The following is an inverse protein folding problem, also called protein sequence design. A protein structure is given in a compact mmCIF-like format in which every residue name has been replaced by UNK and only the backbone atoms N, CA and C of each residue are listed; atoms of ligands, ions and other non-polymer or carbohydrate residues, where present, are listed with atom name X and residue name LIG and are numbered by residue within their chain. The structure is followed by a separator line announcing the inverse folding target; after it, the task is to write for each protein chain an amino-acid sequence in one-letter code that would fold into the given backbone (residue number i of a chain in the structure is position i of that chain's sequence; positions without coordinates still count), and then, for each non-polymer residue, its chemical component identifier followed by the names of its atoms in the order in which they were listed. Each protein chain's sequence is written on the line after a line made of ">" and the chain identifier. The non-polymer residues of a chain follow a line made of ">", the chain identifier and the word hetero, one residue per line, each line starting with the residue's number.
data_IF_942647004000
#
_entry.id   IF_942647004000
#
_cell.length_a   1.000
_cell.length_b   1.000
_cell.length_c   1.000
_cell.angle_alpha   90.00
_cell.angle_beta   90.00
_cell.angle_gamma   90.00
#
_symmetry.space_group_name_H-M   'P 1'
#
loop_
_entity.id
_entity.type
_entity.pdbx_description
1 polymer ?
#
# COMPACT_ATOMS: atom_id res chain seq x y z
N UNK A 1 30.18 15.31 28.91
CA UNK A 1 28.94 14.81 29.69
C UNK A 1 27.56 14.20 28.49
N UNK A 2 27.99 13.19 28.74
CA UNK A 2 26.78 11.90 28.27
C UNK A 2 26.00 11.86 27.50
N UNK A 3 26.61 10.39 26.24
CA UNK A 3 25.89 10.03 25.23
C UNK A 3 24.51 9.50 25.82
N UNK A 4 23.76 10.37 25.34
CA UNK A 4 22.17 10.31 25.69
C UNK A 4 21.71 8.50 24.15
N UNK A 5 21.49 7.54 24.43
CA UNK A 5 21.76 6.94 23.28
C UNK A 5 20.26 7.24 22.92
N UNK A 6 19.80 7.04 21.19
CA UNK A 6 18.61 8.39 21.50
C UNK A 6 17.44 7.28 20.61
N UNK A 7 16.44 7.50 20.95
CA UNK A 7 15.06 6.81 20.49
C UNK A 7 14.43 6.86 18.93
N UNK A 8 16.46 7.20 18.02
CA UNK A 8 15.62 6.84 16.52
C UNK A 8 15.28 6.23 15.60
N UNK A 9 15.83 4.34 16.30
CA UNK A 9 15.52 3.59 15.31
C UNK A 9 14.02 3.52 15.12
N UNK A 10 12.95 3.92 15.94
CA UNK A 10 11.79 4.16 15.49
C UNK A 10 11.06 5.23 14.58
N UNK A 11 11.86 6.69 14.62
CA UNK A 11 11.84 7.30 13.61
C UNK A 11 12.33 6.76 12.52
N UNK A 12 13.70 6.24 12.10
CA UNK A 12 14.09 5.30 11.34
C UNK A 12 13.34 4.36 10.41
N UNK A 13 12.40 3.54 11.45
CA UNK A 13 11.90 2.72 10.41
C UNK A 13 10.24 3.30 10.00
N UNK A 14 9.56 4.48 10.56
CA UNK A 14 8.35 5.23 10.04
C UNK A 14 9.23 5.79 8.80
N UNK A 15 10.41 6.26 8.71
CA UNK A 15 10.42 7.22 7.36
C UNK A 15 10.28 6.23 5.90
N UNK A 16 11.39 5.17 6.47
CA UNK A 16 11.11 3.84 5.49
C UNK A 16 9.85 2.90 5.14
N UNK A 17 9.24 3.03 5.83
CA UNK A 17 7.56 2.20 5.78
C UNK A 17 6.96 3.21 4.75
N UNK A 18 7.01 4.57 5.25
CA UNK A 18 6.18 5.96 4.53
C UNK A 18 6.71 5.57 2.89
N UNK A 19 7.99 5.83 2.86
CA UNK A 19 8.43 5.49 1.52
C UNK A 19 7.97 4.48 0.61
N UNK A 20 7.82 3.40 1.55
CA UNK A 20 7.41 1.83 1.13
C UNK A 20 6.45 2.11 0.41
N UNK A 21 5.74 2.56 1.36
CA UNK A 21 3.98 2.47 0.51
C UNK A 21 3.67 3.54 0.01
N UNK A 22 4.04 4.72 -0.59
CA UNK A 22 3.85 5.09 -1.75
C UNK A 22 4.57 4.81 -2.62
N UNK A 23 5.80 4.75 -2.82
CA UNK A 23 6.57 3.88 -3.13
C UNK A 23 5.66 2.67 -4.12
N UNK A 24 5.60 1.61 -3.72
CA UNK A 24 4.51 0.72 -3.58
C UNK A 24 3.23 1.08 -4.41
N UNK A 25 2.47 1.73 -4.15
CA UNK A 25 1.18 2.83 -4.54
C UNK A 25 1.81 2.82 -6.27
N UNK A 26 2.77 3.78 -6.22
CA UNK A 26 3.09 4.16 -7.73
C UNK A 26 3.35 3.09 -8.51
N UNK A 27 4.27 2.06 -7.82
CA UNK A 27 4.36 0.80 -8.61
C UNK A 27 3.08 0.05 -9.04
N UNK A 28 2.05 -0.08 -8.57
CA UNK A 28 1.00 -1.05 -8.65
C UNK A 28 0.64 0.15 -10.08
N UNK A 29 0.24 1.63 -10.04
CA UNK A 29 -0.53 2.18 -10.89
C UNK A 29 0.40 1.67 -12.35
N UNK A 30 1.74 2.13 -11.98
CA UNK A 30 2.53 2.23 -13.18
C UNK A 30 2.81 1.32 -13.74
N UNK A 31 2.71 0.14 -13.03
CA UNK A 31 2.64 -1.86 -13.63
C UNK A 31 1.42 -2.24 -14.18
N UNK A 32 0.33 -1.04 -13.65
CA UNK A 32 -1.02 -1.80 -14.45
C UNK A 32 -0.98 -1.28 -16.06
N UNK A 33 -0.68 -0.07 -16.07
CA UNK A 33 -0.39 0.68 -17.08
C UNK A 33 0.55 -0.01 -18.58
N UNK A 34 1.90 -0.27 -17.57
CA UNK A 34 2.97 -1.38 -18.88
C UNK A 34 2.23 -2.31 -18.89
N UNK A 35 1.36 -3.12 -17.77
CA UNK A 35 1.43 -4.30 -18.42
C UNK A 35 0.25 -4.55 -19.23
N UNK A 36 -0.89 -3.73 -19.32
CA UNK A 36 -2.10 -3.58 -20.45
C UNK A 36 -1.70 -3.23 -21.47
N UNK A 37 -0.24 -2.10 -21.73
CA UNK A 37 0.56 -1.74 -22.71
C UNK A 37 1.35 -3.05 -23.74
N UNK A 38 2.01 -3.60 -22.45
CA UNK A 38 2.54 -5.00 -23.24
C UNK A 38 1.36 -5.87 -23.84
N UNK A 39 0.63 -6.54 -22.95
CA UNK A 39 -0.58 -6.97 -23.61
C UNK A 39 -1.16 -6.74 -25.10
N UNK A 40 -1.50 -5.67 -24.69
CA UNK A 40 -2.55 -4.56 -26.18
C UNK A 40 -1.49 -4.64 -27.38
N UNK A 41 0.35 -4.56 -27.43
CA UNK A 41 1.16 -4.58 -28.14
C UNK A 41 1.68 -5.83 -28.74
N UNK A 42 0.75 -7.42 -27.87
CA UNK A 42 1.37 -8.83 -28.11
C UNK A 42 0.04 -9.53 -28.60
N UNK A 43 -1.41 -8.28 -28.72
CA UNK A 43 -1.86 -8.96 -29.70
C UNK A 43 -1.67 -9.75 -31.45
N UNK A 44 -1.08 -9.30 -32.11
CA UNK A 44 -1.33 -9.93 -33.84
C UNK A 44 -1.01 -11.16 -33.81
N UNK A 45 -0.78 -11.85 -32.83
CA UNK A 45 -0.89 -13.18 -33.01
C UNK A 45 -1.76 -14.49 -32.46
N UNK A 46 -3.34 -13.99 -32.70
CA UNK A 46 -4.65 -14.62 -31.76
C UNK A 46 -5.05 -15.54 -32.58
N UNK A 47 -4.38 -15.70 -34.38
CA UNK A 47 -5.19 -16.58 -34.87
C UNK A 47 -4.36 -17.94 -35.29
N UNK A 48 -2.69 -18.33 -34.68
CA UNK A 48 -1.63 -19.28 -34.58
C UNK A 48 -2.22 -20.15 -33.40
N UNK A 49 -3.04 -21.56 -33.46
CA UNK A 49 -2.99 -22.05 -31.81
C UNK A 49 -2.15 -22.30 -31.29
N UNK A 50 -0.70 -22.04 -31.25
CA UNK A 50 0.72 -22.05 -30.69
C UNK A 50 0.90 -20.43 -29.87
N UNK A 51 0.01 -19.61 -30.82
CA UNK A 51 0.31 -18.22 -30.38
C UNK A 51 -0.93 -18.12 -28.54
N UNK A 52 -1.69 -18.55 -28.86
CA UNK A 52 -3.00 -18.58 -28.09
C UNK A 52 -2.51 -19.12 -26.33
N UNK A 53 -1.93 -20.19 -26.33
CA UNK A 53 -1.18 -21.22 -25.05
C UNK A 53 -0.55 -20.04 -24.81
N UNK A 54 0.54 -19.50 -25.32
CA UNK A 54 1.90 -18.51 -24.64
C UNK A 54 1.17 -17.39 -24.54
N UNK A 55 0.22 -16.71 -24.75
CA UNK A 55 -0.39 -15.58 -23.92
C UNK A 55 -1.18 -16.34 -22.48
N UNK A 56 -1.44 -16.92 -22.38
CA UNK A 56 -2.76 -17.54 -21.56
C UNK A 56 -1.69 -17.50 -20.38
N UNK A 57 -0.32 -18.20 -20.60
CA UNK A 57 0.41 -18.53 -19.98
C UNK A 57 0.95 -17.00 -19.18
N UNK A 58 1.17 -16.13 -20.25
CA UNK A 58 2.03 -15.04 -19.84
C UNK A 58 0.82 -13.74 -19.01
N UNK A 59 -0.88 -13.98 -19.46
CA UNK A 59 -1.85 -13.26 -18.51
C UNK A 59 -1.37 -14.16 -17.15
N UNK A 60 -1.83 -15.75 -16.56
CA UNK A 60 -1.46 -16.07 -15.67
C UNK A 60 -0.11 -15.41 -15.02
N UNK A 61 1.07 -15.55 -15.15
CA UNK A 61 2.06 -15.09 -14.87
C UNK A 61 2.22 -13.81 -14.29
N UNK A 62 1.96 -12.59 -15.21
CA UNK A 62 1.83 -11.21 -14.62
C UNK A 62 0.51 -10.86 -13.57
N UNK A 63 -0.71 -11.59 -13.59
CA UNK A 63 -1.49 -11.76 -12.65
C UNK A 63 -1.14 -12.34 -11.38
N UNK A 64 -0.24 -13.14 -11.08
CA UNK A 64 0.49 -13.90 -9.87
C UNK A 64 1.46 -12.48 -9.79
N UNK A 65 2.15 -11.99 -10.27
CA UNK A 65 2.97 -10.85 -9.79
C UNK A 65 2.44 -9.81 -9.13
N UNK A 66 1.02 -9.69 -9.65
CA UNK A 66 0.52 -8.27 -9.22
C UNK A 66 -0.34 -8.78 -8.28
N UNK A 67 -0.74 -10.26 -8.05
CA UNK A 67 -1.72 -10.28 -6.94
C UNK A 67 -0.47 -10.35 -5.89
N UNK A 68 0.61 -10.62 -5.93
CA UNK A 68 1.83 -10.97 -4.87
C UNK A 68 1.89 -9.68 -4.22
N UNK A 69 2.43 -8.82 -4.91
CA UNK A 69 2.34 -7.47 -4.42
C UNK A 69 1.31 -6.64 -4.05
N UNK A 70 -0.11 -6.82 -4.33
CA UNK A 70 -0.91 -5.88 -3.89
C UNK A 70 -0.86 -7.38 -2.21
N UNK A 71 -1.24 -8.09 -2.41
CA UNK A 71 -1.03 -9.31 -0.86
C UNK A 71 -0.39 -8.84 0.19
N UNK A 72 0.88 -8.98 -0.28
CA UNK A 72 2.01 -8.01 0.76
C UNK A 72 2.07 -6.58 1.47
N UNK A 73 1.50 -6.22 0.69
CA UNK A 73 1.02 -4.78 1.22
C UNK A 73 -0.16 -4.74 2.43
N UNK A 74 -0.98 -5.57 1.49
CA UNK A 74 -2.45 -5.33 2.35
C UNK A 74 -2.38 -5.89 3.60
N UNK A 75 -1.29 -7.38 3.34
CA UNK A 75 -1.14 -8.02 4.51
C UNK A 75 -0.54 -6.94 5.57
N UNK A 76 0.16 -6.55 5.17
CA UNK A 76 0.80 -5.47 6.15
C UNK A 76 -0.09 -4.53 6.67
N UNK A 77 -0.73 -3.84 6.18
CA UNK A 77 -1.51 -3.31 6.54
C UNK A 77 -2.99 -3.61 7.32
N UNK A 78 -3.20 -4.90 7.45
CA UNK A 78 -4.25 -5.72 7.90
C UNK A 78 -3.41 -6.04 9.30
N UNK A 79 -2.09 -6.34 9.47
CA UNK A 79 -1.39 -6.66 10.49
C UNK A 79 -1.09 -4.88 11.53
N UNK A 80 -1.17 -4.23 10.43
CA UNK A 80 -0.39 -2.67 11.33
C UNK A 80 -2.21 -2.24 12.27
N UNK A 81 -2.46 -2.41 11.36
CA UNK A 81 -4.24 -2.04 11.84
C UNK A 81 -4.68 -2.99 13.21
N UNK A 82 -4.41 -4.35 12.85
CA UNK A 82 -5.06 -5.04 14.19
C UNK A 82 -4.16 -5.38 15.37
N UNK A 83 -2.53 -5.27 14.90
CA UNK A 83 -1.72 -5.47 16.43
C UNK A 83 -1.14 -4.05 16.87
N UNK A 84 -1.30 -2.95 16.01
CA UNK A 84 -1.19 -1.67 16.25
C UNK A 84 -2.14 -0.67 17.02
N UNK A 85 -3.29 -1.20 16.71
CA UNK A 85 -4.71 -0.92 16.56
C UNK A 85 -4.57 0.79 16.56
N UNK A 86 -5.46 1.52 15.90
CA UNK A 86 -5.95 3.05 15.39
C UNK A 86 -6.21 3.99 16.65
N UNK A 87 -4.66 3.90 17.78
CA UNK A 87 -5.15 5.08 18.25
C UNK A 87 -4.20 6.25 17.93
N UNK A 88 -5.10 7.13 17.17
CA UNK A 88 -4.09 8.44 16.56
C UNK A 88 -3.55 8.96 17.84
N UNK A 89 -1.66 8.70 17.69
CA UNK A 89 -0.57 9.24 18.41
C UNK A 89 -0.62 10.85 18.27
N UNK A 90 -1.29 11.53 18.75
CA UNK A 90 -0.79 12.95 18.49
C UNK A 90 -0.38 13.44 19.39
N UNK A 91 1.23 13.44 19.16
CA UNK A 91 2.33 14.17 20.46
C UNK A 91 2.01 15.66 21.29
N UNK A 92 1.02 15.99 20.54
CA UNK A 92 1.04 17.61 21.50
C UNK A 92 -0.54 17.44 22.12
N UNK A 93 -1.46 16.74 22.37
CA UNK A 93 -2.34 17.55 23.44
C UNK A 93 -2.68 15.87 23.88
N UNK A 94 -2.44 16.50 25.29
CA UNK A 94 -2.27 15.35 26.72
C UNK A 94 -3.91 14.59 26.61
N UNK A 95 -4.96 14.28 25.71
CA UNK A 95 -6.31 14.74 25.50
C UNK A 95 -6.23 13.36 24.76
N UNK A 96 -7.64 12.65 25.23
CA UNK A 96 -7.99 11.63 24.02
C UNK A 96 -8.66 12.56 23.06
N UNK A 97 -8.55 12.48 22.29
CA UNK A 97 -9.01 13.57 20.91
C UNK A 97 -10.47 12.38 20.67
N UNK A 98 -11.72 12.18 20.92
CA UNK A 98 -12.58 11.70 20.17
C UNK A 98 -13.19 12.35 19.54
N UNK A 99 -12.61 12.39 18.44
CA UNK A 99 -13.14 12.94 17.09
C UNK A 99 -14.57 12.30 16.75
N UNK A 100 -15.76 12.71 15.82
CA UNK A 100 -17.00 12.17 15.42
C UNK A 100 -16.12 10.89 14.68
N UNK A 101 -16.99 9.69 15.38
CA UNK A 101 -16.22 8.03 14.13
C UNK A 101 -17.87 8.01 13.70
N UNK A 102 -17.10 8.24 11.96
CA UNK A 102 -18.64 7.65 11.38
C UNK A 102 -18.71 5.99 12.15
N UNK A 103 -20.16 5.52 11.58
CA UNK A 103 -19.75 4.05 11.77
C UNK A 103 -19.24 3.06 10.57
N UNK A 104 -18.00 3.89 9.71
CA UNK A 104 -17.66 3.10 9.18
C UNK A 104 -15.97 2.89 9.50
N UNK A 105 -15.68 3.58 10.41
CA UNK A 105 -14.13 3.71 11.49
C UNK A 105 -13.32 4.79 11.02
N UNK A 106 -13.55 5.79 10.20
CA UNK A 106 -12.94 6.65 9.90
C UNK A 106 -13.41 7.81 11.30
N UNK A 107 -11.88 8.35 11.33
CA UNK A 107 -12.01 9.28 12.75
C UNK A 107 -11.15 10.33 12.40
N UNK A 108 -12.02 11.79 12.42
CA UNK A 108 -11.30 13.19 11.76
C UNK A 108 -11.75 14.29 13.04
N UNK A 109 -10.24 15.03 12.56
CA UNK A 109 -10.14 16.14 13.86
C UNK A 109 -11.33 17.20 12.99
N UNK A 110 -12.57 17.36 13.76
CA UNK A 110 -13.27 18.13 13.19
C UNK A 110 -13.23 19.40 14.48
N UNK A 111 -12.52 20.57 13.28
CA UNK A 111 -12.88 22.00 13.79
C UNK A 111 -13.96 22.29 13.91
N UNK A 112 -14.83 22.28 14.85
CA UNK A 112 -16.02 23.22 15.38
C UNK A 112 -15.99 24.50 15.24
N UNK A 113 -15.78 24.75 14.42
CA UNK A 113 -15.99 26.56 13.59
C UNK A 113 -17.59 26.35 13.80
N UNK A 114 -17.85 26.63 15.31
CA UNK A 114 -19.01 27.66 15.82
C UNK A 114 -19.38 27.89 16.95
#
# INVERSE_FOLDING_TARGET
>A
MTRAAPNTFYDLAYDVVEILDTATFTLIIFGLVVYFWGIATNIPHFGDEKGAEKQKSFFFWGLVVLFMMVSIWGIIQLLQNTLFGSIPFSPNAGEPAVTLCDSFGDCSIGELGL
#
